data_IF_063670648605
#
_entry.id   IF_063670648605
#
_cell.length_a   1.000
_cell.length_b   1.000
_cell.length_c   1.000
_cell.angle_alpha   90.00
_cell.angle_beta   90.00
_cell.angle_gamma   90.00
#
_symmetry.space_group_name_H-M   'P 1'
#
loop_
_entity.id
_entity.type
_entity.pdbx_description
1 polymer ?
#
# COMPACT_ATOMS: atom_id res chain seq x y z
N UNK A 1 10.64 6.19 11.34
CA UNK A 1 10.49 5.54 12.65
C UNK A 1 10.21 3.49 12.74
N UNK A 2 10.82 2.97 13.19
CA UNK A 2 10.63 1.64 13.78
C UNK A 2 9.48 1.27 14.31
N UNK A 3 9.64 0.02 14.30
CA UNK A 3 8.41 -0.90 14.99
C UNK A 3 8.22 -0.52 16.29
N UNK A 4 9.36 -0.39 17.42
CA UNK A 4 9.52 -0.24 18.65
C UNK A 4 8.76 1.88 19.24
N UNK A 5 9.37 2.51 17.92
CA UNK A 5 8.71 3.73 18.34
C UNK A 5 6.94 4.01 18.00
N UNK A 6 6.89 3.12 16.94
CA UNK A 6 4.69 3.01 16.89
C UNK A 6 4.69 2.62 17.88
N UNK A 7 4.72 1.49 19.20
CA UNK A 7 4.15 0.73 20.17
C UNK A 7 4.39 1.65 20.63
N UNK A 8 5.48 2.87 21.05
CA UNK A 8 5.61 3.74 21.85
C UNK A 8 4.26 4.70 22.01
N UNK A 9 4.21 5.42 20.52
CA UNK A 9 3.61 5.74 20.08
C UNK A 9 2.12 5.74 20.66
N UNK A 10 1.41 4.34 20.04
CA UNK A 10 0.53 3.53 20.26
C UNK A 10 -0.04 3.55 21.94
N UNK A 11 0.82 3.35 22.90
CA UNK A 11 0.30 3.30 24.18
C UNK A 11 0.58 4.71 24.62
N UNK A 12 0.90 5.71 24.18
CA UNK A 12 0.64 6.81 24.44
C UNK A 12 -0.20 7.26 24.13
N UNK A 13 -1.23 7.12 22.71
CA UNK A 13 -2.65 7.37 22.23
C UNK A 13 -3.37 6.81 22.97
N UNK A 14 -3.16 5.50 23.33
CA UNK A 14 -4.39 4.53 23.90
C UNK A 14 -4.69 5.99 25.40
N UNK A 15 -4.18 6.42 26.06
CA UNK A 15 -4.21 7.15 27.39
C UNK A 15 -5.14 8.66 27.22
N UNK A 16 -5.74 8.86 25.97
CA UNK A 16 -6.45 9.62 25.50
C UNK A 16 -7.56 8.91 25.27
N UNK A 17 -8.79 8.25 25.98
CA UNK A 17 -10.11 8.85 25.81
C UNK A 17 -10.73 9.19 25.47
N UNK A 18 -11.31 10.53 24.67
CA UNK A 18 -12.53 10.77 24.37
C UNK A 18 -12.92 10.71 22.87
N UNK A 19 -13.57 10.35 22.60
CA UNK A 19 -14.86 10.00 21.40
C UNK A 19 -15.67 11.18 21.24
N UNK A 20 -15.00 12.35 20.25
CA UNK A 20 -15.82 13.28 20.27
C UNK A 20 -16.11 13.36 18.86
N UNK A 21 -17.48 13.12 18.34
CA UNK A 21 -17.82 13.30 17.26
C UNK A 21 -17.57 12.39 15.78
N UNK A 22 -16.84 11.44 15.85
CA UNK A 22 -16.44 10.70 14.77
C UNK A 22 -15.35 10.99 13.96
N UNK A 23 -14.36 12.10 14.41
CA UNK A 23 -13.07 12.36 14.10
C UNK A 23 -12.25 11.87 15.51
N UNK A 24 -11.48 10.53 14.25
CA UNK A 24 -10.41 9.80 15.05
C UNK A 24 -8.56 11.01 15.17
N UNK A 25 -7.89 11.13 15.89
CA UNK A 25 -6.72 11.70 16.16
C UNK A 25 -5.79 10.67 15.88
N UNK A 26 -5.66 9.61 15.55
CA UNK A 26 -4.70 9.36 15.45
C UNK A 26 -5.12 7.60 14.09
N UNK A 27 -4.19 7.28 12.83
CA UNK A 27 -5.07 6.34 12.30
C UNK A 27 -4.79 4.63 12.63
N UNK A 28 -4.37 4.78 13.84
CA UNK A 28 -4.82 3.43 14.97
C UNK A 28 -6.02 3.36 15.27
N UNK A 29 -6.69 4.07 15.48
CA UNK A 29 -8.26 4.29 15.88
C UNK A 29 -9.03 4.03 14.57
N UNK A 30 -8.94 3.94 13.66
CA UNK A 30 -9.41 3.60 12.30
C UNK A 30 -10.06 2.50 12.78
N UNK A 31 -11.69 2.13 12.41
CA UNK A 31 -12.23 0.84 12.13
C UNK A 31 -12.72 0.45 10.73
N UNK A 32 -12.70 1.66 9.81
CA UNK A 32 -13.09 1.59 8.56
C UNK A 32 -11.76 2.63 7.52
N UNK A 33 -11.80 1.99 6.21
CA UNK A 33 -11.13 2.92 5.20
C UNK A 33 -11.75 4.62 5.00
N UNK A 34 -12.82 4.20 5.20
CA UNK A 34 -13.72 6.02 5.29
C UNK A 34 -12.87 6.75 6.25
N UNK A 35 -12.61 6.09 7.37
CA UNK A 35 -12.12 6.88 8.82
C UNK A 35 -10.57 7.34 8.31
N UNK A 36 -9.94 6.43 7.72
CA UNK A 36 -8.73 6.44 7.48
C UNK A 36 -8.50 7.76 5.95
N UNK A 37 -9.42 8.03 5.34
CA UNK A 37 -9.79 8.92 4.66
C UNK A 37 -10.26 10.47 5.33
N UNK A 38 -11.06 10.23 6.11
CA UNK A 38 -11.31 11.34 6.90
C UNK A 38 -10.35 11.67 7.95
N UNK A 39 -9.08 10.76 8.53
CA UNK A 39 -8.06 11.19 8.75
C UNK A 39 -7.11 12.06 8.06
N UNK A 40 -6.64 11.74 6.97
CA UNK A 40 -6.08 12.08 6.24
C UNK A 40 -6.42 13.29 5.58
N UNK A 41 -7.61 13.31 4.98
CA UNK A 41 -8.06 14.60 4.70
C UNK A 41 -8.27 15.98 5.48
N UNK A 42 -8.53 15.63 6.82
CA UNK A 42 -8.26 16.61 7.61
C UNK A 42 -6.68 17.30 8.14
N UNK A 43 -6.13 16.23 8.13
CA UNK A 43 -4.48 16.05 8.27
C UNK A 43 -3.87 17.02 7.15
N UNK A 44 -4.40 16.91 5.94
CA UNK A 44 -3.53 17.37 4.45
C UNK A 44 -4.42 18.99 4.34
N UNK A 45 -5.53 18.89 5.22
CA UNK A 45 -6.36 20.58 5.13
C UNK A 45 -5.48 21.32 6.39
N UNK A 46 -4.74 21.05 7.64
CA UNK A 46 -3.50 21.92 7.75
C UNK A 46 -2.44 22.21 7.28
N UNK A 47 -2.48 21.46 6.07
CA UNK A 47 -1.28 22.05 4.82
C UNK A 47 -1.70 22.52 3.60
N UNK A 48 -3.19 23.26 3.78
CA UNK A 48 -4.16 24.00 2.92
C UNK A 48 -4.34 23.14 1.74
N UNK A 49 -4.15 21.30 1.72
CA UNK A 49 -4.23 21.17 0.57
C UNK A 49 -5.82 20.42 0.69
N UNK A 50 -6.70 20.74 -0.05
CA UNK A 50 -7.89 20.14 -0.53
C UNK A 50 -8.58 19.37 -1.32
N UNK A 51 -7.40 17.83 -1.76
CA UNK A 51 -7.69 17.16 -2.84
C UNK A 51 -8.81 16.06 -2.15
N UNK A 52 -9.74 15.22 -3.16
CA UNK A 52 -10.52 14.34 -2.78
C UNK A 52 -8.97 12.91 -2.99
N UNK A 53 -9.50 12.45 -1.78
CA UNK A 53 -8.54 11.04 -0.92
C UNK A 53 -8.81 9.82 -1.68
N UNK A 54 -8.57 9.02 -2.26
CA UNK A 54 -8.94 7.67 -2.32
C UNK A 54 -8.30 6.72 -2.12
N UNK A 55 -7.85 5.81 -1.16
CA UNK A 55 -7.30 4.85 -0.60
C UNK A 55 -6.54 3.64 -1.08
N UNK A 56 -7.62 3.28 -1.76
CA UNK A 56 -7.93 1.70 -2.05
C UNK A 56 -8.93 1.75 -3.38
N UNK A 57 -8.38 1.14 -4.31
CA UNK A 57 -9.05 0.63 -5.39
C UNK A 57 -9.61 -0.82 -5.55
N UNK A 58 -10.32 -1.23 -5.95
CA UNK A 58 -10.97 -2.58 -5.85
C UNK A 58 -11.72 -3.11 -4.32
N UNK A 59 -11.45 -4.27 -4.23
CA UNK A 59 -11.90 -5.03 -2.95
C UNK A 59 -12.16 -4.79 -1.80
N UNK A 60 -12.37 -4.07 -0.71
CA UNK A 60 -12.20 -3.88 0.57
C UNK A 60 -11.43 -4.87 1.45
N UNK A 61 -11.72 -6.51 1.08
CA UNK A 61 -11.71 -7.71 1.37
C UNK A 61 -11.09 -8.86 0.85
N UNK A 62 -10.07 -8.07 -0.22
CA UNK A 62 -9.62 -8.94 -1.05
C UNK A 62 -8.54 -9.54 -0.70
N UNK A 63 -8.04 -11.16 -0.71
CA UNK A 63 -7.65 -12.10 -0.68
C UNK A 63 -5.43 -11.23 -1.02
N UNK A 64 -5.65 -10.35 -1.78
CA UNK A 64 -4.57 -10.63 -2.19
C UNK A 64 -4.45 -8.87 -2.37
N UNK A 65 -3.39 -8.03 -1.96
CA UNK A 65 -3.24 -6.78 -1.78
C UNK A 65 -1.84 -6.17 -3.00
N UNK A 66 -2.32 -5.80 -4.23
CA UNK A 66 -1.23 -4.75 -4.80
C UNK A 66 -1.14 -3.49 -3.87
N UNK A 67 0.31 -2.84 -3.55
CA UNK A 67 1.17 -1.86 -3.41
C UNK A 67 2.25 -1.45 -4.41
N UNK A 68 1.54 0.06 -4.31
CA UNK A 68 2.34 0.78 -5.41
C UNK A 68 2.92 1.87 -4.55
N UNK A 69 3.96 2.36 -5.08
CA UNK A 69 4.74 3.58 -4.59
C UNK A 69 3.86 5.02 -4.80
N UNK A 70 3.25 5.54 -5.78
CA UNK A 70 2.51 6.48 -5.94
C UNK A 70 1.36 6.28 -6.82
N UNK A 71 0.30 6.87 -6.89
CA UNK A 71 -0.97 6.65 -7.74
C UNK A 71 -0.63 7.84 -8.76
N UNK A 72 -0.95 7.18 -10.18
CA UNK A 72 -0.96 8.20 -11.28
C UNK A 72 -1.71 9.23 -10.98
N UNK A 73 -1.68 10.40 -11.55
CA UNK A 73 -2.22 11.64 -11.51
C UNK A 73 -3.45 11.35 -12.08
N UNK A 74 -3.89 11.31 -13.16
CA UNK A 74 -4.90 11.75 -14.98
C UNK A 74 -5.86 11.24 -14.13
N UNK A 75 -6.65 10.36 -13.61
CA UNK A 75 -7.58 9.61 -13.11
C UNK A 75 -8.37 8.46 -12.05
N UNK A 76 -9.21 8.50 -11.72
CA UNK A 76 -9.74 7.93 -10.62
C UNK A 76 -9.43 6.35 -10.28
N UNK A 77 -8.49 6.02 -10.72
CA UNK A 77 -7.50 4.67 -10.67
C UNK A 77 -6.22 5.19 -10.16
N UNK A 78 -5.57 3.75 -9.27
CA UNK A 78 -4.26 3.95 -8.86
C UNK A 78 -3.59 4.16 -9.93
N UNK A 79 -3.62 2.75 -10.81
CA UNK A 79 -3.15 2.99 -12.11
C UNK A 79 -3.37 3.00 -13.12
N UNK A 80 -3.28 3.68 -14.34
CA UNK A 80 -3.78 3.53 -15.33
C UNK A 80 -3.50 3.44 -16.72
N UNK A 81 -3.67 4.50 -18.10
CA UNK A 81 -2.79 4.29 -18.95
C UNK A 81 -1.79 3.21 -19.35
N UNK A 82 -1.04 3.56 -19.60
CA UNK A 82 0.06 2.10 -20.72
C UNK A 82 0.33 1.60 -18.89
N UNK A 83 0.36 1.98 -17.86
CA UNK A 83 0.80 1.32 -16.87
C UNK A 83 -0.51 0.50 -16.47
N UNK A 84 -1.27 1.01 -16.48
CA UNK A 84 -2.64 0.30 -15.91
C UNK A 84 -2.79 -1.05 -17.34
N UNK A 85 -2.54 -0.79 -18.55
CA UNK A 85 -2.81 -1.88 -19.70
C UNK A 85 -1.55 -2.80 -19.59
N UNK A 86 -0.82 -2.69 -18.99
CA UNK A 86 0.25 -3.65 -18.85
C UNK A 86 0.36 -4.67 -17.55
N UNK A 87 -0.19 -3.79 -16.67
CA UNK A 87 -1.00 -4.32 -15.07
C UNK A 87 -2.20 -5.38 -15.59
N UNK A 88 -3.11 -4.55 -16.46
CA UNK A 88 -4.44 -5.72 -16.15
C UNK A 88 -3.94 -6.71 -17.31
N UNK A 89 -2.76 -7.35 -18.11
CA UNK A 89 -2.34 -7.89 -19.01
C UNK A 89 -1.72 -9.12 -18.00
N UNK A 90 -0.82 -8.26 -16.56
CA UNK A 90 -0.56 -9.52 -15.51
C UNK A 90 -1.21 -10.32 -15.07
N UNK A 91 -2.33 -9.03 -14.75
CA UNK A 91 -3.43 -10.12 -13.88
C UNK A 91 -4.11 -10.97 -14.09
N UNK A 92 -4.57 -10.90 -15.77
CA UNK A 92 -5.38 -11.83 -16.42
C UNK A 92 -4.65 -13.28 -17.07
N UNK A 93 -2.71 -12.87 -16.98
CA UNK A 93 -2.12 -13.54 -16.87
C UNK A 93 -1.96 -15.37 -16.01
N UNK A 94 -2.32 -14.58 -15.19
CA UNK A 94 -2.51 -15.26 -13.60
C UNK A 94 -4.07 -15.51 -13.39
N UNK A 95 -5.37 -15.57 -14.42
CA UNK A 95 -6.80 -15.54 -14.34
C UNK A 95 -7.04 -15.04 -13.09
N UNK A 96 -6.38 -13.26 -12.81
CA UNK A 96 -6.86 -12.13 -12.21
C UNK A 96 -7.51 -10.87 -12.28
N UNK A 97 -8.59 -10.33 -12.19
CA UNK A 97 -8.77 -9.05 -12.48
C UNK A 97 -8.76 -8.00 -11.45
N UNK A 98 -9.01 -6.76 -11.67
CA UNK A 98 -9.35 -5.81 -10.52
C UNK A 98 -10.12 -5.79 -9.68
N UNK A 99 -11.15 -6.40 -9.98
CA UNK A 99 -12.40 -6.98 -8.78
C UNK A 99 -12.41 -7.92 -7.95
N UNK A 100 -10.83 -8.95 -8.42
CA UNK A 100 -10.70 -10.17 -7.34
C UNK A 100 -9.52 -9.99 -6.17
N UNK A 101 -9.07 -8.35 -6.54
CA UNK A 101 -7.79 -7.53 -5.75
C UNK A 101 -8.05 -6.11 -4.96
N UNK A 102 -7.34 -5.91 -3.97
CA UNK A 102 -7.35 -4.60 -3.69
C UNK A 102 -5.87 -4.22 -4.41
N UNK A 103 -5.96 -2.52 -4.55
CA UNK A 103 -4.62 -1.76 -5.27
C UNK A 103 -4.84 -0.94 -3.93
N UNK A 104 -3.78 -0.26 -3.45
CA UNK A 104 -3.03 0.74 -2.80
C UNK A 104 -1.93 1.57 -3.19
N UNK A 105 -1.97 2.54 -3.06
CA UNK A 105 -0.81 3.71 -3.23
C UNK A 105 -0.21 4.12 -2.39
N UNK A 106 1.37 4.01 -1.74
CA UNK A 106 1.75 4.18 -0.62
C UNK A 106 1.63 6.17 -0.70
N UNK A 107 1.87 6.44 -1.39
CA UNK A 107 1.66 7.65 -1.84
C UNK A 107 0.13 8.18 -2.28
N UNK A 108 -0.96 8.52 -1.86
CA UNK A 108 -2.20 8.65 -2.64
C UNK A 108 -1.93 9.99 -3.03
N UNK A 109 -3.16 9.81 -3.93
CA UNK A 109 -3.69 10.75 -5.03
C UNK A 109 -3.86 12.00 -4.62
N UNK A 110 -3.28 13.09 -5.01
CA UNK A 110 -3.41 14.44 -4.80
C UNK A 110 -2.39 15.09 -3.40
N UNK A 111 -1.04 14.03 -3.18
CA UNK A 111 0.40 14.18 -2.42
C UNK A 111 1.42 14.86 -3.25
N UNK A 112 1.11 14.48 -4.92
CA UNK A 112 2.10 14.42 -5.90
C UNK A 112 3.37 15.98 -5.43
N UNK A 113 2.79 17.02 -4.88
CA UNK A 113 3.91 18.10 -4.65
C UNK A 113 4.61 17.68 -2.93
N UNK A 114 4.68 16.51 -2.84
CA UNK A 114 4.88 16.04 -1.02
C UNK A 114 6.22 16.69 -0.65
N UNK A 115 6.96 17.65 -0.66
CA UNK A 115 8.19 17.85 -0.05
C UNK A 115 8.44 17.05 1.52
N UNK A 116 9.39 16.55 1.17
CA UNK A 116 9.98 15.45 2.18
C UNK A 116 9.51 16.13 3.96
N UNK A 117 8.36 16.32 3.93
CA UNK A 117 8.46 16.70 5.84
C UNK A 117 8.02 15.31 6.48
N UNK A 118 9.11 15.24 7.42
CA UNK A 118 9.30 13.95 8.14
C UNK A 118 7.52 13.36 8.57
N UNK A 119 7.27 14.69 9.71
CA UNK A 119 5.67 14.37 10.11
C UNK A 119 4.77 13.54 8.78
N UNK A 120 4.60 13.94 7.42
CA UNK A 120 3.81 13.66 6.69
C UNK A 120 4.31 12.29 6.45
N UNK A 121 5.15 12.00 6.20
CA UNK A 121 6.02 10.49 5.66
C UNK A 121 5.37 9.66 7.07
N UNK A 122 5.89 9.87 8.50
CA UNK A 122 5.50 9.60 9.53
C UNK A 122 3.72 8.78 9.57
N UNK A 123 3.35 10.39 9.41
CA UNK A 123 1.67 9.59 8.96
C UNK A 123 1.48 8.99 8.22
N UNK A 124 1.59 8.80 6.82
CA UNK A 124 1.32 8.63 5.57
C UNK A 124 2.10 6.41 5.94
N UNK A 125 3.31 6.56 7.08
CA UNK A 125 3.25 5.24 6.88
C UNK A 125 2.36 4.55 8.27
N UNK A 126 1.73 5.16 9.16
CA UNK A 126 0.70 4.49 10.12
C UNK A 126 -0.43 4.65 9.38
N UNK A 127 -0.96 5.18 8.46
CA UNK A 127 -2.02 5.11 7.16
C UNK A 127 -1.85 3.75 6.72
N UNK A 128 -0.69 3.87 6.10
CA UNK A 128 -0.39 2.59 5.54
C UNK A 128 -0.63 1.37 6.29
N UNK A 129 0.13 1.25 7.22
CA UNK A 129 0.23 -0.11 8.29
C UNK A 129 -1.43 -0.13 8.50
N UNK A 130 -2.33 0.91 9.04
CA UNK A 130 -3.91 0.35 9.37
C UNK A 130 -4.50 -0.04 8.06
N UNK A 131 -3.80 0.54 6.81
CA UNK A 131 -4.98 0.07 5.60
C UNK A 131 -4.70 -1.26 5.47
N UNK A 132 -3.31 -1.45 5.49
CA UNK A 132 -3.20 -3.36 5.39
C UNK A 132 -3.37 -3.86 6.64
N UNK A 133 -3.72 -3.93 7.56
CA UNK A 133 -4.59 -3.91 9.01
C UNK A 133 -6.42 -4.58 8.18
N UNK A 134 -6.80 -3.18 8.12
CA UNK A 134 -8.15 -2.98 7.73
C UNK A 134 -8.52 -4.13 6.47
N UNK A 135 -7.47 -4.25 5.43
CA UNK A 135 -8.14 -5.10 4.32
C UNK A 135 -7.80 -6.22 4.47
N UNK A 136 -6.63 -6.46 5.29
CA UNK A 136 -6.43 -7.74 6.19
C UNK A 136 -5.96 -8.93 5.24
N UNK A 137 -5.07 -8.75 3.73
CA UNK A 137 -5.29 -9.40 3.05
C UNK A 137 -4.27 -10.78 3.54
N UNK A 138 -4.43 -11.67 2.83
CA UNK A 138 -3.37 -13.18 3.24
C UNK A 138 -2.53 -12.60 1.85
N UNK A 139 -1.74 -12.64 0.81
CA UNK A 139 -0.73 -12.28 -0.07
C UNK A 139 -0.62 -10.47 -0.11
N UNK A 140 0.75 -9.98 0.25
CA UNK A 140 0.97 -8.62 0.00
C UNK A 140 1.84 -8.18 -1.29
N UNK A 141 1.69 -8.03 -1.97
CA UNK A 141 2.39 -7.89 -3.18
C UNK A 141 2.95 -6.74 -3.91
N UNK A 142 4.29 -5.77 -3.08
CA UNK A 142 4.68 -4.79 -3.07
C UNK A 142 5.50 -4.53 -4.70
N UNK A 143 4.94 -3.74 -5.19
CA UNK A 143 5.68 -3.04 -6.53
C UNK A 143 6.30 -2.06 -6.76
N UNK A 144 7.18 -1.49 -5.72
CA UNK A 144 7.38 0.01 -5.96
C UNK A 144 8.37 -0.48 -4.78
N UNK A 145 9.94 0.08 -5.25
CA UNK A 145 11.23 0.36 -4.30
C UNK A 145 10.92 1.24 -3.51
N UNK A 146 9.78 2.35 -3.69
CA UNK A 146 9.94 3.62 -2.44
C UNK A 146 8.84 2.72 -1.29
N UNK A 147 7.71 1.46 -1.59
CA UNK A 147 7.11 0.83 -0.72
C UNK A 147 7.95 0.16 0.20
N UNK A 148 9.23 -0.81 -0.40
CA UNK A 148 10.06 -1.39 0.36
C UNK A 148 10.85 -1.31 1.23
N UNK A 149 11.69 0.38 0.88
CA UNK A 149 11.64 0.77 1.80
C UNK A 149 11.04 1.39 2.93
N UNK A 150 9.85 2.17 2.67
CA UNK A 150 9.16 2.81 3.80
C UNK A 150 8.24 1.44 4.78
N UNK A 151 7.73 0.54 4.06
CA UNK A 151 6.97 -0.45 4.68
C UNK A 151 8.00 -1.53 5.83
N UNK A 152 9.05 -2.07 4.58
CA UNK A 152 10.03 -2.98 5.57
C UNK A 152 11.03 -2.37 5.96
N UNK A 153 10.99 -1.02 6.38
CA UNK A 153 13.09 -0.08 7.09
C UNK A 153 13.61 -0.73 6.64
N UNK A 154 13.60 -1.03 5.19
CA UNK A 154 15.24 -1.58 4.53
C UNK A 154 15.72 -1.42 3.26
N UNK A 155 16.70 -0.46 3.26
CA UNK A 155 17.52 -0.01 2.17
C UNK A 155 17.69 -1.15 1.01
N UNK A 156 16.84 -1.95 1.07
CA UNK A 156 17.22 -2.83 -0.30
C UNK A 156 15.75 -2.63 -1.88
N UNK A 157 16.48 -3.33 -2.27
CA UNK A 157 15.84 -2.62 -3.99
C UNK A 157 14.58 -4.23 -4.18
N UNK A 158 13.53 -3.44 -5.13
CA UNK A 158 12.97 -4.81 -5.88
C UNK A 158 13.96 -5.84 -6.46
N UNK A 159 14.88 -5.56 -6.92
CA UNK A 159 15.75 -6.58 -7.46
C UNK A 159 16.30 -7.75 -6.86
N UNK A 160 16.98 -7.23 -5.37
CA UNK A 160 17.29 -8.00 -4.01
C UNK A 160 16.44 -8.83 -3.44
N UNK A 161 15.11 -8.24 -3.83
CA UNK A 161 14.03 -8.85 -3.14
C UNK A 161 13.24 -9.84 -3.57
N UNK A 162 12.88 -9.65 -5.33
CA UNK A 162 12.32 -10.34 -6.02
C UNK A 162 12.63 -12.00 -5.81
N UNK A 163 11.51 -13.20 -6.53
CA UNK A 163 12.15 -14.45 -6.55
C UNK A 163 11.42 -14.79 -5.32
N UNK A 164 11.42 -14.30 -3.94
CA UNK A 164 10.86 -14.60 -2.78
C UNK A 164 9.71 -14.39 -2.35
N UNK A 165 8.92 -15.01 -1.87
CA UNK A 165 8.27 -15.37 -0.46
C UNK A 165 8.61 -15.29 0.74
N UNK A 166 8.57 -13.55 1.76
CA UNK A 166 8.73 -13.63 3.18
C UNK A 166 7.45 -13.37 4.17
N UNK A 167 7.94 -13.39 4.93
CA UNK A 167 6.28 -12.80 6.37
C UNK A 167 6.69 -11.76 6.44
N UNK A 168 5.39 -10.85 6.34
CA UNK A 168 5.33 -9.30 6.75
C UNK A 168 4.49 -8.85 7.72
N UNK A 169 4.64 -8.24 8.83
CA UNK A 169 4.18 -7.97 9.76
C UNK A 169 3.50 -6.21 10.01
N UNK A 170 2.28 -5.80 10.00
CA UNK A 170 2.06 -4.26 10.67
C UNK A 170 2.40 -5.01 12.20
N UNK A 171 2.55 -3.72 13.05
CA UNK A 171 2.37 -3.45 14.52
C UNK A 171 1.06 -3.92 15.39
N UNK A 172 0.06 -4.56 13.95
CA UNK A 172 -1.26 -5.19 14.54
C UNK A 172 -1.57 -6.45 14.64
N UNK A 173 -0.60 -7.00 13.50
CA UNK A 173 -0.80 -8.20 13.26
C UNK A 173 -0.41 -9.45 13.68
N UNK A 174 -1.70 -10.42 14.31
CA UNK A 174 -1.12 -11.48 14.71
C UNK A 174 -0.69 -12.45 14.12
N UNK A 175 -1.61 -12.52 12.84
CA UNK A 175 -0.60 -13.87 11.84
C UNK A 175 0.08 -12.86 10.31
N UNK A 176 1.36 -13.32 10.36
CA UNK A 176 1.96 -12.78 9.11
C UNK A 176 1.55 -12.91 7.47
N UNK A 177 1.30 -11.41 6.84
CA UNK A 177 1.17 -11.67 5.43
C UNK A 177 1.99 -11.69 4.79
N UNK A 178 2.05 -13.24 3.54
CA UNK A 178 2.71 -13.67 2.67
C UNK A 178 3.12 -12.40 1.88
N UNK A 179 4.33 -11.84 1.82
CA UNK A 179 4.63 -10.93 0.99
C UNK A 179 5.52 -11.39 -0.41
N UNK A 180 5.73 -10.66 -1.27
CA UNK A 180 6.07 -10.85 -2.26
C UNK A 180 6.53 -9.22 -3.13
N UNK A 181 7.52 -9.62 -3.84
CA UNK A 181 8.29 -7.94 -4.28
C UNK A 181 8.05 -8.72 -5.96
N UNK A 182 7.41 -7.74 -6.98
CA UNK A 182 7.37 -7.78 -8.28
C UNK A 182 7.72 -6.66 -8.72
N UNK A 183 8.22 -6.21 -10.36
CA UNK A 183 8.68 -5.30 -10.46
C UNK A 183 7.14 -4.54 -11.09
N UNK A 184 7.15 -3.12 -10.79
CA UNK A 184 6.13 -2.10 -11.38
C UNK A 184 6.29 -1.77 -13.24
N UNK A 185 4.65 -1.46 -13.18
CA UNK A 185 4.56 -2.16 -14.80
C UNK A 185 5.74 -1.14 -15.73
N UNK A 186 5.58 0.18 -14.88
CA UNK A 186 6.36 1.61 -15.43
C UNK A 186 7.82 1.08 -15.79
N UNK A 187 8.63 0.23 -14.73
CA UNK A 187 9.71 -0.26 -14.77
C UNK A 187 9.89 -1.25 -16.59
N UNK A 188 8.84 -1.97 -16.43
CA UNK A 188 9.23 -3.35 -17.27
C UNK A 188 8.46 -2.76 -18.47
N UNK A 189 7.95 -1.59 -18.75
CA UNK A 189 7.63 -0.52 -19.77
C UNK A 189 9.08 -0.25 -20.40
N UNK A 190 9.80 0.62 -19.63
CA UNK A 190 10.87 1.32 -20.06
C UNK A 190 12.19 0.15 -20.04
N UNK A 191 12.13 -1.40 -19.79
CA UNK A 191 13.43 -2.52 -19.43
C UNK A 191 12.56 -3.37 -19.64
N UNK A 192 11.84 -4.07 -21.51
CA UNK A 192 11.61 -5.09 -21.38
C UNK A 192 11.66 -6.33 -21.12
N UNK A 193 13.19 -6.45 -21.16
CA UNK A 193 14.19 -7.42 -20.65
C UNK A 193 13.86 -8.26 -19.44
N UNK A 194 12.98 -7.25 -18.56
CA UNK A 194 12.76 -7.57 -17.27
C UNK A 194 11.61 -8.63 -17.11
N UNK A 195 10.78 -8.46 -18.27
CA UNK A 195 9.54 -9.34 -18.64
C UNK A 195 9.49 -10.36 -18.23
N UNK A 196 10.69 -11.31 -18.57
CA UNK A 196 10.95 -12.56 -18.29
C UNK A 196 11.08 -12.96 -16.38
N UNK A 197 11.18 -12.06 -16.32
CA UNK A 197 11.63 -12.31 -14.94
C UNK A 197 10.14 -11.94 -13.86
N UNK A 198 9.81 -10.84 -14.18
CA UNK A 198 8.31 -10.76 -13.90
C UNK A 198 7.09 -12.08 -13.70
N UNK A 199 7.15 -12.42 -15.00
CA UNK A 199 6.51 -13.62 -15.86
C UNK A 199 6.77 -14.70 -14.81
N UNK A 200 8.02 -15.18 -14.09
CA UNK A 200 8.32 -16.32 -13.20
C UNK A 200 7.74 -15.73 -11.70
N UNK A 201 7.67 -14.34 -11.31
CA UNK A 201 6.75 -13.99 -9.68
C UNK A 201 5.32 -14.23 -10.38
N UNK A 202 5.12 -13.93 -11.18
CA UNK A 202 3.52 -13.78 -11.76
C UNK A 202 3.00 -15.40 -11.57
N UNK A 203 3.69 -16.39 -12.03
CA UNK A 203 3.78 -18.11 -11.88
C UNK A 203 3.82 -18.29 -10.18
N UNK A 204 4.47 -17.79 -9.68
CA UNK A 204 4.41 -18.23 -8.32
C UNK A 204 3.16 -17.26 -7.40
N UNK A 205 2.97 -16.62 -7.72
CA UNK A 205 1.62 -15.65 -7.29
C UNK A 205 0.54 -16.68 -7.47
N UNK A 206 0.46 -17.25 -9.13
CA UNK A 206 -1.01 -18.18 -9.07
C UNK A 206 -1.32 -19.07 -8.75
N UNK A 207 0.62 -19.76 -8.21
CA UNK A 207 0.33 -21.11 -7.50
C UNK A 207 0.06 -20.78 -6.04
N UNK A 208 0.55 -19.70 -5.22
CA UNK A 208 0.16 -19.42 -3.97
C UNK A 208 -1.55 -19.42 -4.15
N UNK A 209 -2.00 -19.10 -5.11
CA UNK A 209 -3.41 -18.45 -5.11
C UNK A 209 -4.47 -19.73 -5.32
N UNK A 210 -3.38 -21.12 -5.82
CA UNK A 210 -4.25 -22.40 -5.87
C UNK A 210 -5.07 -22.85 -7.34
N UNK A 211 -4.23 -21.86 -8.31
CA UNK A 211 -4.04 -22.22 -9.74
C UNK A 211 -3.16 -23.31 -10.35
#
# INVERSE_FOLDING_TARGET
MNLEEYQIKKNQDDTTNQTDGGIINSPSKATSIAQLEDFLKNELSKLNIYKPINLVEGGENSRILFFFGKCDITDKKIIDKANGELFDKMLSSIKLDRKQISLVSYIPRGLDEFDDNHKMISTLQLVNYRLIELINPKYLIIMSNYCIKMLLAADLSSMSLRGKWFDFNTPNDVIPKKCRVLYEPSLLINNPELKKDAWEDLKEIKKQLGG
#
